data_IF_229681902406
#
_entry.id   IF_229681902406
#
_cell.length_a   1.000
_cell.length_b   1.000
_cell.length_c   1.000
_cell.angle_alpha   90.00
_cell.angle_beta   90.00
_cell.angle_gamma   90.00
#
_symmetry.space_group_name_H-M   'P 1'
#
loop_
_entity.id
_entity.type
_entity.pdbx_description
1 polymer ?
#
# COMPACT_ATOMS: atom_id res chain seq x y z
N UNK A 1 -16.60 22.59 8.10
CA UNK A 1 -16.13 22.95 9.45
C UNK A 1 -15.52 21.48 10.32
N UNK A 2 -14.87 21.31 10.90
CA UNK A 2 -13.78 20.26 11.73
C UNK A 2 -14.08 20.69 13.10
N UNK A 3 -13.55 19.42 13.77
CA UNK A 3 -13.68 19.28 15.11
C UNK A 3 -12.34 20.06 15.52
N UNK A 4 -12.41 20.61 17.23
CA UNK A 4 -11.52 21.39 17.78
C UNK A 4 -10.19 21.06 17.86
N UNK A 5 -10.02 19.19 17.84
CA UNK A 5 -8.88 18.61 18.34
C UNK A 5 -8.36 18.19 16.72
N UNK A 6 -8.97 18.84 15.58
CA UNK A 6 -8.36 19.12 14.14
C UNK A 6 -6.96 18.86 13.96
N UNK A 7 -5.80 17.98 14.07
CA UNK A 7 -4.14 18.15 13.47
C UNK A 7 -4.07 19.45 12.10
N UNK A 8 -5.00 19.59 11.43
CA UNK A 8 -5.73 19.70 10.37
C UNK A 8 -6.10 20.99 10.02
N UNK A 9 -5.71 22.13 10.54
CA UNK A 9 -6.26 22.96 10.81
C UNK A 9 -6.47 23.85 9.74
N UNK A 10 -5.70 23.80 8.63
CA UNK A 10 -6.36 24.86 7.31
C UNK A 10 -6.73 24.22 6.20
N UNK A 11 -7.55 25.02 6.01
CA UNK A 11 -8.89 24.33 4.39
C UNK A 11 -7.84 24.16 3.76
N UNK A 12 -6.79 24.81 3.17
CA UNK A 12 -6.16 24.80 2.04
C UNK A 12 -5.32 23.14 1.79
N UNK A 13 -5.05 22.18 2.67
CA UNK A 13 -4.48 21.20 2.78
C UNK A 13 -5.28 19.89 3.33
N UNK A 14 -6.60 20.46 3.69
CA UNK A 14 -7.68 18.98 3.89
C UNK A 14 -7.97 18.87 2.55
N UNK A 15 -8.07 17.41 2.33
CA UNK A 15 -8.30 16.64 1.14
C UNK A 15 -9.49 15.92 1.35
N UNK A 16 -9.09 14.80 1.86
CA UNK A 16 -9.88 13.56 2.71
C UNK A 16 -9.94 13.19 3.78
N UNK A 17 -10.52 13.09 4.50
CA UNK A 17 -11.04 12.60 6.16
C UNK A 17 -11.21 11.39 6.67
N UNK A 18 -10.67 10.59 5.08
CA UNK A 18 -10.57 8.97 5.53
C UNK A 18 -9.02 8.82 5.24
N UNK A 19 -8.21 9.25 5.04
CA UNK A 19 -7.01 9.25 4.35
C UNK A 19 -6.12 10.55 4.88
N UNK A 20 -6.47 11.51 5.81
CA UNK A 20 -5.88 12.46 6.46
C UNK A 20 -6.24 12.24 8.29
N UNK A 21 -5.65 12.53 9.15
CA UNK A 21 -5.85 12.40 10.60
C UNK A 21 -6.91 13.18 10.87
N UNK A 22 -7.84 14.19 10.37
CA UNK A 22 -9.09 14.73 10.86
C UNK A 22 -10.90 14.45 10.40
N UNK A 23 -11.70 14.61 11.51
CA UNK A 23 -12.96 14.59 10.88
C UNK A 23 -13.72 15.84 10.74
N UNK A 24 -14.72 15.60 9.69
CA UNK A 24 -15.29 17.05 9.89
C UNK A 24 -16.80 17.09 11.14
N UNK A 25 -16.92 18.25 11.05
CA UNK A 25 -18.01 18.29 12.49
C UNK A 25 -19.59 17.62 11.78
N UNK A 26 -20.04 16.96 11.93
CA UNK A 26 -21.00 15.90 11.50
C UNK A 26 -21.96 16.63 11.58
N UNK A 27 -22.39 17.07 12.41
CA UNK A 27 -23.80 17.99 12.97
C UNK A 27 -24.06 19.57 12.25
N UNK A 28 -22.60 19.96 11.06
CA UNK A 28 -22.71 21.00 10.81
C UNK A 28 -22.60 20.74 8.73
N UNK A 29 -23.04 19.26 8.54
CA UNK A 29 -23.31 18.87 7.23
C UNK A 29 -24.49 18.64 7.32
N UNK A 30 -25.18 18.74 5.64
CA UNK A 30 -26.35 17.76 5.29
C UNK A 30 -27.07 16.43 5.48
N UNK A 31 -27.68 16.41 5.68
CA UNK A 31 -28.34 14.69 6.29
C UNK A 31 -27.64 13.65 5.29
N UNK A 32 -27.77 13.79 3.88
CA UNK A 32 -27.25 12.93 3.21
C UNK A 32 -25.86 12.99 3.70
N UNK A 33 -24.75 13.48 3.33
CA UNK A 33 -23.56 13.32 3.69
C UNK A 33 -23.44 12.69 4.90
N UNK A 34 -24.22 13.05 6.46
CA UNK A 34 -24.10 12.44 7.92
C UNK A 34 -24.30 11.11 7.51
N UNK A 35 -25.21 10.76 7.04
CA UNK A 35 -25.40 9.02 6.67
C UNK A 35 -24.63 8.86 5.99
N UNK A 36 -24.25 9.38 5.15
CA UNK A 36 -22.68 8.49 4.50
C UNK A 36 -21.42 8.23 4.87
N UNK A 37 -21.50 9.56 5.71
CA UNK A 37 -19.67 9.42 6.76
C UNK A 37 -20.52 8.01 8.08
N UNK A 38 -21.27 8.00 8.55
CA UNK A 38 -21.98 7.00 9.64
C UNK A 38 -22.23 5.94 9.17
N UNK A 39 -22.47 5.29 7.90
CA UNK A 39 -22.42 4.46 6.94
C UNK A 39 -20.96 3.82 6.82
N UNK A 40 -20.44 4.44 6.20
CA UNK A 40 -18.42 4.75 6.45
C UNK A 40 -17.97 3.89 7.49
N UNK A 41 -17.98 5.11 9.13
CA UNK A 41 -17.92 4.40 10.11
C UNK A 41 -18.51 3.56 10.24
N UNK A 42 -19.33 3.24 10.30
CA UNK A 42 -19.99 1.63 10.79
C UNK A 42 -19.83 0.49 9.45
N UNK A 43 -19.30 0.67 8.92
CA UNK A 43 -18.68 -0.85 7.97
C UNK A 43 -16.97 -0.89 7.82
N UNK A 44 -16.69 0.09 9.15
CA UNK A 44 -15.15 0.72 9.00
C UNK A 44 -14.14 0.72 7.98
N UNK A 45 -14.92 1.91 7.45
CA UNK A 45 -14.27 1.96 5.50
C UNK A 45 -12.65 2.54 6.12
N UNK A 46 -12.11 1.87 5.37
CA UNK A 46 -10.59 2.00 5.56
C UNK A 46 -9.55 1.84 4.11
N UNK A 47 -8.95 2.47 3.71
CA UNK A 47 -7.92 1.86 2.57
C UNK A 47 -7.30 0.72 2.82
N UNK A 48 -7.34 -0.03 1.92
CA UNK A 48 -6.52 -1.95 2.78
C UNK A 48 -6.41 -2.29 1.38
N UNK A 49 -5.33 -3.10 1.64
CA UNK A 49 -4.80 -3.93 0.34
C UNK A 49 -3.04 -4.40 0.65
N UNK A 50 -3.21 -5.44 0.04
CA UNK A 50 -1.60 -5.81 -0.37
C UNK A 50 -0.75 -4.61 -0.71
N UNK A 51 -0.69 -4.09 -1.70
CA UNK A 51 0.23 -3.41 -2.56
C UNK A 51 -0.93 -2.54 -3.26
N UNK A 52 -0.62 -1.65 -3.57
CA UNK A 52 -1.25 -0.28 -4.70
C UNK A 52 -0.10 0.12 -5.67
N UNK A 53 -0.73 0.42 -6.55
CA UNK A 53 -0.08 1.06 -8.00
C UNK A 53 0.53 2.35 -7.74
N UNK A 54 0.96 2.98 -7.94
CA UNK A 54 1.70 4.53 -8.02
C UNK A 54 1.10 5.54 -8.08
N UNK A 55 -0.04 5.47 -9.14
CA UNK A 55 -0.99 6.43 -9.60
C UNK A 55 -1.88 6.92 -8.15
N UNK A 56 -2.33 5.51 -7.57
CA UNK A 56 -2.76 5.55 -6.30
C UNK A 56 -2.19 6.31 -4.84
N UNK A 57 -0.74 5.37 -4.70
CA UNK A 57 0.20 5.90 -3.54
C UNK A 57 0.13 7.62 -3.66
N UNK A 58 0.81 7.81 -4.96
CA UNK A 58 0.95 9.41 -5.46
C UNK A 58 -0.25 9.99 -5.55
N UNK A 59 -1.40 9.25 -5.62
CA UNK A 59 -2.85 10.58 -5.45
C UNK A 59 -3.07 10.92 -4.02
N UNK A 60 -2.76 10.63 -2.81
CA UNK A 60 -3.07 10.54 -1.37
C UNK A 60 -2.39 11.77 -1.11
N UNK A 61 -3.18 12.18 0.02
CA UNK A 61 -2.68 13.19 0.78
C UNK A 61 -1.14 13.20 1.36
N UNK A 62 -0.33 13.78 1.35
CA UNK A 62 0.94 13.48 2.01
C UNK A 62 0.81 14.24 3.75
N UNK A 63 0.20 15.41 3.67
CA UNK A 63 -0.29 16.44 4.70
C UNK A 63 -1.20 15.62 6.20
N UNK A 64 -0.62 14.87 7.09
CA UNK A 64 -1.05 14.00 7.85
C UNK A 64 -1.93 12.99 7.31
N UNK A 65 -1.02 12.37 6.70
CA UNK A 65 -1.47 10.97 5.69
C UNK A 65 -2.10 10.15 7.15
N UNK A 66 -2.95 9.28 6.70
CA UNK A 66 -3.39 8.60 7.95
C UNK A 66 -2.32 7.42 8.64
N UNK A 67 -1.33 7.21 7.56
CA UNK A 67 -0.54 5.96 7.59
C UNK A 67 0.65 6.44 8.54
N UNK A 68 0.58 7.49 8.41
CA UNK A 68 2.23 8.18 9.48
C UNK A 68 2.09 8.19 10.79
N UNK A 69 3.08 8.24 11.53
CA UNK A 69 2.94 8.59 13.01
C UNK A 69 2.31 9.75 13.28
N UNK A 70 1.50 10.34 14.21
CA UNK A 70 0.36 11.35 13.78
C UNK A 70 0.90 12.43 14.68
N UNK A 71 2.42 11.91 15.70
CA UNK A 71 2.94 13.09 16.61
C UNK A 71 4.27 13.69 15.72
N UNK A 72 5.22 12.89 15.26
CA UNK A 72 6.18 12.70 13.66
C UNK A 72 5.39 13.77 13.02
N UNK A 73 4.73 13.71 12.28
CA UNK A 73 3.67 14.28 11.26
C UNK A 73 3.56 15.53 11.81
N UNK A 74 2.74 15.76 13.16
CA UNK A 74 2.39 17.30 13.74
C UNK A 74 3.66 18.18 13.85
N UNK A 75 4.55 17.60 14.23
CA UNK A 75 5.79 18.46 14.37
C UNK A 75 6.55 19.23 13.46
N UNK A 76 6.66 17.88 11.98
CA UNK A 76 6.95 18.32 11.15
C UNK A 76 6.04 19.42 10.42
N UNK A 77 4.35 19.71 10.27
CA UNK A 77 3.77 20.45 10.21
C UNK A 77 3.60 21.60 10.66
N UNK A 78 4.66 22.03 12.11
CA UNK A 78 4.55 22.92 12.66
C UNK A 78 4.73 23.90 12.15
N UNK A 79 3.37 25.38 12.56
CA UNK A 79 4.06 26.29 11.30
C UNK A 79 5.57 26.55 11.62
N UNK A 80 6.00 27.20 10.35
CA UNK A 80 7.39 27.74 10.06
C UNK A 80 7.04 28.59 8.80
N UNK A 81 7.99 29.18 8.40
CA UNK A 81 8.19 29.95 7.58
C UNK A 81 8.27 29.16 6.07
N UNK A 82 9.06 27.74 6.07
CA UNK A 82 9.34 26.39 5.51
C UNK A 82 8.10 25.68 5.18
N UNK A 83 6.50 25.29 6.19
CA UNK A 83 6.07 24.78 6.02
C UNK A 83 4.64 26.07 5.05
N UNK A 84 4.92 27.42 5.37
CA UNK A 84 3.54 28.34 4.93
C UNK A 84 4.64 28.09 3.26
N UNK A 85 5.93 28.25 2.72
CA UNK A 85 6.41 28.37 2.02
C UNK A 85 5.49 26.50 0.86
N UNK A 86 5.73 25.47 1.64
CA UNK A 86 5.30 24.36 0.64
C UNK A 86 4.36 24.55 0.75
N UNK A 87 3.32 25.08 1.41
CA UNK A 87 1.65 24.76 1.59
C UNK A 87 1.17 25.93 0.17
N UNK A 88 1.72 27.63 0.65
CA UNK A 88 0.89 28.33 -0.45
C UNK A 88 1.98 28.96 -1.56
N UNK A 89 3.09 28.96 -1.87
CA UNK A 89 4.27 28.64 -2.87
C UNK A 89 4.48 27.89 -3.89
N UNK A 90 4.85 26.72 -3.11
CA UNK A 90 4.33 25.24 -3.78
C UNK A 90 3.86 24.85 -4.09
N UNK A 91 2.76 24.84 -3.48
CA UNK A 91 0.94 24.25 -3.20
C UNK A 91 1.36 22.80 -2.84
N UNK A 92 2.16 22.20 -2.41
CA UNK A 92 2.46 20.96 -2.24
C UNK A 92 1.26 20.10 -1.42
N UNK A 93 0.21 19.24 -1.89
CA UNK A 93 -0.64 18.40 -1.33
C UNK A 93 -0.65 16.95 -0.89
N UNK A 94 0.12 16.78 -2.28
CA UNK A 94 -0.09 14.95 -2.48
C UNK A 94 0.93 15.01 -2.13
N UNK A 95 0.90 12.77 -1.73
CA UNK A 95 2.46 12.87 -2.15
C UNK A 95 3.05 12.39 -3.39
N UNK A 96 2.48 12.88 -4.55
CA UNK A 96 3.28 12.78 -5.65
C UNK A 96 3.59 14.28 -5.95
N UNK A 97 2.90 15.21 -5.13
CA UNK A 97 3.39 16.51 -5.37
C UNK A 97 4.99 16.84 -4.46
N UNK A 98 4.99 16.03 -3.39
CA UNK A 98 5.95 15.88 -2.31
C UNK A 98 7.46 15.26 -3.02
N UNK A 99 7.03 14.16 -3.96
CA UNK A 99 7.97 13.07 -4.14
C UNK A 99 8.33 14.01 -5.89
N UNK A 100 7.82 14.44 -6.44
CA UNK A 100 8.20 15.41 -7.53
C UNK A 100 8.31 16.55 -7.08
N UNK A 101 8.70 17.06 -6.30
CA UNK A 101 9.05 18.41 -5.78
C UNK A 101 10.91 17.87 -5.58
N UNK A 102 11.00 16.84 -4.10
CA UNK A 102 12.24 17.05 -3.56
C UNK A 102 13.17 16.02 -5.14
N UNK A 103 12.89 15.20 -5.79
CA UNK A 103 13.28 14.51 -7.27
C UNK A 103 14.23 15.72 -7.66
N UNK A 104 13.50 17.00 -7.99
CA UNK A 104 14.08 18.06 -8.39
C UNK A 104 15.93 18.19 -7.74
N UNK A 105 15.90 18.01 -6.63
CA UNK A 105 16.91 18.40 -6.11
C UNK A 105 18.12 16.86 -5.40
N UNK A 106 17.66 15.86 -6.52
CA UNK A 106 19.25 14.98 -6.45
C UNK A 106 19.52 15.18 -7.74
N UNK A 107 19.34 16.26 -8.90
CA UNK A 107 19.98 16.70 -9.85
C UNK A 107 21.17 16.74 -9.87
N UNK A 108 22.11 16.52 -10.71
CA UNK A 108 23.76 16.92 -10.55
C UNK A 108 24.14 18.40 -10.29
N UNK A 109 25.19 18.75 -9.09
CA UNK A 109 25.08 20.27 -9.09
C UNK A 109 24.66 20.75 -7.87
N UNK A 110 23.25 19.87 -7.36
CA UNK A 110 22.35 20.57 -6.30
C UNK A 110 23.57 20.56 -4.97
N UNK A 111 23.67 21.44 -3.91
CA UNK A 111 24.21 21.44 -2.66
C UNK A 111 23.46 21.60 -1.59
N UNK A 112 23.32 21.02 -0.85
CA UNK A 112 22.73 21.19 0.28
C UNK A 112 23.07 22.06 1.51
N UNK A 113 23.07 23.15 0.93
CA UNK A 113 22.83 24.68 1.52
C UNK A 113 21.97 26.01 1.09
N UNK A 114 21.93 26.84 1.87
CA UNK A 114 20.75 28.04 1.30
C UNK A 114 21.27 28.73 0.08
N UNK A 115 22.55 28.81 0.20
CA UNK A 115 22.94 29.50 -1.30
C UNK A 115 23.51 28.66 -2.69
N UNK A 116 22.69 27.50 -2.44
CA UNK A 116 22.75 26.58 -3.52
C UNK A 116 22.77 27.31 -4.62
N UNK A 117 23.14 27.32 -5.78
CA UNK A 117 23.36 28.36 -7.82
C UNK A 117 22.45 27.03 -8.17
N UNK A 118 22.34 25.46 -7.97
CA UNK A 118 21.68 25.09 -9.02
C UNK A 118 20.69 25.24 -9.72
N UNK A 119 20.71 25.04 -11.23
CA UNK A 119 19.31 25.56 -12.16
C UNK A 119 18.21 25.28 -11.31
N UNK A 120 17.48 23.94 -10.60
CA UNK A 120 16.58 24.20 -9.73
C UNK A 120 16.15 25.50 -8.55
N UNK A 121 17.29 25.02 -7.48
CA UNK A 121 17.10 26.29 -6.59
C UNK A 121 17.25 27.51 -6.83
N UNK A 122 17.71 28.62 -7.83
CA UNK A 122 18.08 29.79 -8.79
C UNK A 122 16.23 29.68 -9.36
N UNK A 123 15.80 28.55 -9.97
CA UNK A 123 14.03 28.46 -10.97
C UNK A 123 13.55 28.88 -10.18
N UNK A 124 13.82 28.06 -8.59
CA UNK A 124 12.46 28.07 -7.71
C UNK A 124 12.62 29.72 -6.72
N UNK A 125 13.73 30.49 -6.64
CA UNK A 125 13.91 31.75 -6.05
C UNK A 125 13.43 32.88 -6.91
N UNK A 126 13.35 32.04 -8.17
CA UNK A 126 12.98 33.01 -9.25
C UNK A 126 11.81 32.92 -9.71
N UNK A 127 10.88 31.94 -9.68
CA UNK A 127 10.17 31.89 -10.70
C UNK A 127 8.89 31.22 -9.41
N UNK A 128 9.12 31.17 -8.19
CA UNK A 128 7.85 31.00 -6.80
C UNK A 128 8.25 31.36 -5.81
N UNK A 129 9.48 32.51 -6.42
CA UNK A 129 9.77 33.20 -4.84
C UNK A 129 9.98 32.80 -3.94
N UNK A 130 10.44 31.11 -3.70
CA UNK A 130 11.07 30.77 -2.25
C UNK A 130 12.26 31.30 -2.07
N UNK A 131 12.67 31.63 -0.88
CA UNK A 131 13.47 32.09 -0.36
C UNK A 131 14.73 30.76 0.06
N UNK A 132 14.22 29.81 0.65
CA UNK A 132 15.47 28.68 0.72
C UNK A 132 14.65 27.17 0.15
N UNK A 133 14.99 27.32 -1.02
CA UNK A 133 14.81 25.81 -1.66
C UNK A 133 14.73 24.54 -1.02
N UNK A 134 16.33 24.59 -0.65
CA UNK A 134 16.89 23.59 0.30
C UNK A 134 16.79 23.13 1.50
N UNK A 135 16.25 24.04 2.08
CA UNK A 135 15.30 23.86 3.28
C UNK A 135 13.87 23.59 3.40
N UNK A 136 12.65 24.00 1.75
CA UNK A 136 11.47 23.59 1.57
C UNK A 136 12.06 21.67 1.30
N UNK A 137 12.80 21.50 0.62
CA UNK A 137 13.36 20.05 -0.02
C UNK A 137 13.68 19.32 1.54
N UNK A 138 14.37 19.74 1.89
CA UNK A 138 14.55 18.59 3.25
C UNK A 138 13.45 18.49 4.03
N UNK A 139 12.36 19.58 4.16
CA UNK A 139 11.26 19.45 5.11
C UNK A 139 10.44 18.84 4.11
N UNK A 140 10.74 18.46 3.16
CA UNK A 140 9.66 17.83 1.81
C UNK A 140 9.85 16.20 2.59
N UNK A 141 10.95 16.00 1.87
CA UNK A 141 11.82 15.11 2.27
C UNK A 141 11.51 14.57 3.70
N UNK A 142 11.68 15.05 4.77
CA UNK A 142 11.47 14.38 6.26
C UNK A 142 10.16 13.91 6.18
N UNK A 143 8.94 15.02 5.61
CA UNK A 143 7.57 14.04 5.51
C UNK A 143 7.55 12.67 4.67
N UNK A 144 7.93 12.81 3.27
CA UNK A 144 8.17 11.25 2.49
C UNK A 144 8.47 10.37 3.18
N UNK A 145 10.37 10.19 4.31
CA UNK A 145 10.14 9.49 5.19
C UNK A 145 9.68 9.02 6.27
N UNK A 146 8.27 9.51 6.94
CA UNK A 146 7.16 9.11 7.48
C UNK A 146 6.52 8.23 7.24
N UNK A 147 6.36 8.11 5.85
CA UNK A 147 5.52 6.70 4.85
C UNK A 147 6.30 5.38 5.00
N UNK A 148 5.09 4.32 5.46
CA UNK A 148 5.68 3.22 5.63
C UNK A 148 5.77 2.49 3.83
N UNK A 149 6.46 1.20 3.54
CA UNK A 149 6.73 0.77 2.56
C UNK A 149 5.95 0.84 1.60
N UNK A 150 4.62 0.28 2.12
CA UNK A 150 3.50 0.10 1.51
C UNK A 150 2.84 1.24 0.92
N UNK A 151 2.75 2.37 1.45
CA UNK A 151 2.67 3.87 0.82
C UNK A 151 3.23 4.60 0.58
N UNK A 152 4.88 4.36 0.51
CA UNK A 152 5.81 4.91 -0.23
C UNK A 152 5.96 4.70 -1.34
N UNK A 153 5.52 6.00 -2.58
CA UNK A 153 6.02 5.49 -3.75
C UNK A 153 7.34 5.65 -4.37
N UNK A 154 8.19 5.47 -3.60
CA UNK A 154 9.99 5.68 -3.80
C UNK A 154 10.60 3.99 -3.94
N UNK A 155 10.23 3.15 -2.82
CA UNK A 155 10.46 2.05 -2.85
C UNK A 155 10.20 1.23 -3.87
N UNK A 156 10.64 0.11 -4.06
CA UNK A 156 9.97 -1.45 -5.32
C UNK A 156 8.95 -1.62 -4.56
N UNK A 157 7.79 -1.68 -5.93
CA UNK A 157 6.62 -2.72 -5.31
C UNK A 157 6.17 -3.32 -6.10
N UNK A 158 5.36 -4.72 -6.15
CA UNK A 158 4.91 -5.44 -6.88
C UNK A 158 4.30 -4.97 -8.24
N UNK A 159 3.39 -3.90 -8.65
CA UNK A 159 3.22 -3.26 -9.14
C UNK A 159 4.72 -3.02 -10.94
N UNK A 160 5.87 -2.78 -10.31
CA UNK A 160 7.05 -3.25 -11.11
C UNK A 160 7.69 -4.35 -11.75
N UNK A 161 7.10 -5.17 -11.33
CA UNK A 161 7.52 -6.75 -11.72
C UNK A 161 6.31 -8.14 -11.70
N UNK A 162 4.80 -7.49 -11.68
CA UNK A 162 4.37 -8.49 -11.60
C UNK A 162 3.49 -8.87 -12.78
N UNK A 163 3.60 -7.52 -13.94
CA UNK A 163 3.18 -7.71 -15.26
C UNK A 163 4.14 -8.68 -16.16
N UNK A 164 5.35 -8.69 -15.97
CA UNK A 164 6.28 -9.50 -16.53
C UNK A 164 6.28 -10.88 -15.53
N UNK A 165 6.29 -10.77 -14.41
CA UNK A 165 6.45 -12.21 -13.81
C UNK A 165 5.22 -13.01 -14.67
N UNK A 166 3.96 -12.20 -14.69
CA UNK A 166 2.82 -13.06 -14.86
C UNK A 166 2.62 -13.17 -16.47
N UNK A 167 3.59 -12.32 -17.16
CA UNK A 167 3.56 -12.43 -18.87
C UNK A 167 4.67 -14.01 -19.13
N UNK A 168 5.43 -13.68 -18.26
CA UNK A 168 6.84 -14.84 -18.32
C UNK A 168 5.98 -16.34 -17.87
N UNK A 169 4.92 -16.72 -16.84
CA UNK A 169 4.16 -17.65 -16.62
C UNK A 169 2.89 -17.89 -17.94
N UNK A 170 2.52 -17.14 -18.46
CA UNK A 170 1.59 -17.33 -19.13
C UNK A 170 2.08 -17.62 -20.43
N UNK A 171 3.32 -17.69 -21.02
CA UNK A 171 4.28 -18.08 -22.12
C UNK A 171 4.55 -19.75 -21.54
N UNK A 172 5.01 -19.70 -20.19
CA UNK A 172 4.82 -21.07 -20.20
C UNK A 172 3.33 -21.92 -20.30
N UNK A 173 2.90 -21.54 -19.73
CA UNK A 173 1.40 -22.13 -19.48
C UNK A 173 0.99 -22.52 -21.27
N UNK A 174 1.02 -21.26 -21.71
CA UNK A 174 0.97 -21.70 -23.49
C UNK A 174 1.31 -22.60 -24.42
N UNK A 175 2.92 -22.99 -23.56
CA UNK A 175 3.83 -24.12 -23.89
C UNK A 175 3.58 -25.60 -23.27
N UNK A 176 2.86 -25.70 -22.15
CA UNK A 176 2.62 -26.76 -21.73
C UNK A 176 0.96 -27.27 -21.99
N UNK A 177 -0.05 -26.27 -22.36
CA UNK A 177 -1.35 -26.66 -23.08
C UNK A 177 -2.18 -25.71 -22.66
N UNK A 178 -3.05 -25.62 -23.31
CA UNK A 178 -4.38 -24.12 -23.79
C UNK A 178 -5.73 -24.79 -22.47
N UNK A 179 -5.42 -25.78 -21.72
CA UNK A 179 -6.38 -26.17 -21.17
C UNK A 179 -6.40 -26.07 -19.45
N UNK A 180 -4.40 -25.55 -19.55
CA UNK A 180 -4.49 -25.08 -18.29
C UNK A 180 -4.87 -23.76 -17.98
N UNK A 181 -5.53 -23.45 -16.90
CA UNK A 181 -5.61 -21.97 -16.17
C UNK A 181 -4.60 -21.27 -15.31
N UNK A 182 -3.92 -20.05 -15.91
CA UNK A 182 -2.85 -19.46 -14.66
C UNK A 182 -3.68 -19.18 -14.23
N UNK A 183 -3.45 -19.33 -12.46
CA UNK A 183 -3.69 -18.53 -11.45
C UNK A 183 -2.89 -16.78 -11.09
N UNK A 184 -3.74 -15.85 -10.99
CA UNK A 184 -3.86 -14.73 -11.45
C UNK A 184 -3.06 -14.26 -10.03
N UNK A 185 -1.90 -14.36 -9.87
CA UNK A 185 -0.80 -13.92 -8.29
C UNK A 185 -0.86 -12.46 -8.25
N UNK A 186 -0.74 -11.32 -9.04
CA UNK A 186 -0.84 -10.18 -9.19
C UNK A 186 -1.74 -9.47 -7.99
N UNK A 187 -1.41 -8.47 -6.72
CA UNK A 187 -1.79 -8.14 -5.44
C UNK A 187 -2.23 -6.61 -5.56
N UNK A 188 -1.59 -6.17 -6.29
CA UNK A 188 -1.63 -4.57 -6.97
C UNK A 188 -2.80 -4.27 -6.99
N UNK A 189 -3.19 -3.35 -6.33
CA UNK A 189 -4.48 -2.53 -6.28
C UNK A 189 -4.26 -1.27 -7.38
N UNK A 190 -4.58 -1.58 -9.09
CA UNK A 190 -4.80 -0.91 -10.12
C UNK A 190 -6.25 0.51 -10.34
N UNK A 191 -5.88 1.27 -10.70
CA UNK A 191 -7.19 2.48 -11.07
C UNK A 191 -6.78 3.66 -10.01
N UNK A 192 -7.72 4.00 -9.75
CA UNK A 192 -7.95 5.76 -8.81
C UNK A 192 -7.90 5.30 -7.36
N UNK A 193 -8.08 6.22 -6.33
CA UNK A 193 -8.00 6.25 -4.85
C UNK A 193 -9.15 5.35 -4.39
N UNK A 194 -10.81 5.81 -5.06
CA UNK A 194 -11.72 4.96 -4.38
C UNK A 194 -11.37 3.40 -4.54
N UNK A 195 -10.66 3.05 -5.42
CA UNK A 195 -10.34 1.69 -5.63
C UNK A 195 -9.41 0.85 -5.02
N UNK A 196 -8.78 1.66 -3.48
CA UNK A 196 -8.36 1.54 -2.65
C UNK A 196 -9.05 1.18 -1.22
N UNK A 197 -10.42 1.62 -1.20
CA UNK A 197 -11.09 1.57 -0.43
C UNK A 197 -12.02 -0.07 -0.15
N UNK A 198 -11.68 -0.37 1.21
CA UNK A 198 -11.92 -1.53 1.53
C UNK A 198 -13.11 -1.16 2.95
N UNK A 199 -14.79 -2.33 2.51
CA UNK A 199 -15.65 -2.08 3.82
C UNK A 199 -15.57 -3.70 4.53
N UNK A 200 -16.13 -3.68 5.66
CA UNK A 200 -15.88 -4.48 6.71
C UNK A 200 -14.53 -4.83 7.03
N UNK A 201 -13.55 -3.90 7.23
CA UNK A 201 -12.50 -4.00 7.37
C UNK A 201 -11.97 -3.83 9.18
N UNK A 202 -11.93 -5.51 9.80
CA UNK A 202 -11.39 -5.56 10.96
C UNK A 202 -9.85 -5.43 11.66
N UNK A 203 -10.47 -5.95 12.52
CA UNK A 203 -8.84 -6.20 13.05
C UNK A 203 -7.32 -5.10 12.66
N UNK A 204 -5.93 -5.25 13.18
CA UNK A 204 -4.65 -4.67 12.86
C UNK A 204 -4.58 -4.65 11.34
N UNK A 205 -4.10 -3.57 11.10
CA UNK A 205 -3.48 -2.74 10.16
C UNK A 205 -1.96 -3.16 9.51
N UNK A 206 -1.53 -3.94 8.63
CA UNK A 206 -0.04 -4.25 7.95
C UNK A 206 0.41 -2.91 7.15
N UNK A 207 1.07 -2.93 7.98
CA UNK A 207 1.97 -1.11 6.84
C UNK A 207 3.41 -1.35 6.18
N UNK A 208 3.69 -3.08 6.32
CA UNK A 208 4.84 -3.77 5.53
C UNK A 208 4.37 -3.84 3.83
N UNK A 209 4.98 -4.24 3.06
CA UNK A 209 5.04 -4.13 2.01
C UNK A 209 5.59 -5.74 1.56
N UNK A 210 5.21 -6.66 1.56
CA UNK A 210 5.52 -8.41 1.67
C UNK A 210 6.24 -7.91 -0.12
N UNK A 211 7.44 -9.02 0.03
CA UNK A 211 8.11 -9.90 -1.29
C UNK A 211 7.17 -10.25 -1.56
N UNK A 212 6.31 -10.22 -2.88
CA UNK A 212 5.92 -11.57 -3.74
C UNK A 212 6.42 -11.75 -4.67
N UNK A 213 7.82 -11.50 -5.04
CA UNK A 213 8.58 -11.62 -6.43
C UNK A 213 8.66 -13.09 -6.11
N UNK A 214 8.66 -13.76 -7.58
CA UNK A 214 9.01 -15.24 -7.96
C UNK A 214 10.29 -15.51 -8.39
N UNK A 215 11.39 -16.01 -7.38
CA UNK A 215 12.44 -16.23 -7.99
C UNK A 215 12.18 -17.17 -8.69
N UNK A 216 12.06 -17.59 -10.01
CA UNK A 216 12.24 -18.30 -11.41
C UNK A 216 13.96 -19.08 -11.25
N UNK A 217 13.36 -20.36 -10.08
CA UNK A 217 14.19 -21.07 -9.91
C UNK A 217 14.42 -22.80 -11.14
N UNK A 218 14.62 -22.16 -12.53
CA UNK A 218 14.91 -22.70 -13.63
C UNK A 218 13.19 -23.49 -14.16
N UNK A 219 13.51 -23.87 -15.58
CA UNK A 219 12.47 -23.93 -16.59
C UNK A 219 11.81 -25.38 -16.35
N UNK A 220 11.90 -26.00 -14.91
CA UNK A 220 11.74 -27.66 -14.73
C UNK A 220 10.50 -27.07 -14.24
N UNK A 221 9.24 -27.63 -14.61
CA UNK A 221 7.37 -27.52 -14.60
C UNK A 221 7.47 -28.89 -14.21
N UNK A 222 6.80 -29.06 -12.95
CA UNK A 222 6.43 -30.30 -12.12
C UNK A 222 4.92 -30.43 -12.24
N UNK A 223 4.12 -31.21 -12.64
CA UNK A 223 2.66 -31.51 -12.01
C UNK A 223 2.48 -31.95 -10.71
N UNK A 224 1.84 -31.36 -10.36
CA UNK A 224 1.90 -32.07 -8.48
C UNK A 224 0.11 -31.94 -7.87
N UNK A 225 -0.28 -32.80 -8.03
CA UNK A 225 -1.86 -32.80 -7.30
C UNK A 225 -1.90 -32.44 -5.80
N UNK A 226 -2.74 -31.84 -5.29
CA UNK A 226 -2.98 -31.16 -3.80
C UNK A 226 -4.28 -31.47 -3.55
N UNK A 227 -4.57 -31.95 -2.36
CA UNK A 227 -5.86 -32.34 -2.11
C UNK A 227 -6.11 -31.92 -0.21
N UNK A 228 -7.25 -30.92 0.06
CA UNK A 228 -7.33 -30.90 1.60
C UNK A 228 -9.12 -31.66 2.11
N UNK A 229 -8.94 -32.19 3.01
CA UNK A 229 -9.86 -33.05 3.45
C UNK A 229 -10.19 -32.94 5.28
N UNK A 230 -11.25 -33.05 5.51
CA UNK A 230 -11.81 -32.83 6.86
C UNK A 230 -13.05 -33.73 6.79
N UNK A 231 -12.69 -34.30 8.07
CA UNK A 231 -13.70 -35.04 8.86
C UNK A 231 -14.29 -34.14 9.93
N UNK A 232 -15.66 -34.30 9.43
CA UNK A 232 -16.88 -33.49 10.36
C UNK A 232 -16.35 -32.03 10.32
N UNK A 233 -16.17 -31.75 8.84
CA UNK A 233 -15.85 -30.30 8.91
C UNK A 233 -17.30 -29.19 9.07
N UNK A 234 -17.52 -28.13 9.96
CA UNK A 234 -18.00 -27.23 10.22
C UNK A 234 -18.20 -27.66 12.09
N UNK A 235 -17.82 -28.83 12.44
CA UNK A 235 -18.54 -29.44 13.81
C UNK A 235 -16.92 -28.93 14.76
N UNK A 236 -17.03 -29.05 15.80
CA UNK A 236 -16.45 -28.55 17.31
C UNK A 236 -15.09 -29.13 17.07
N UNK A 237 -15.40 -30.47 16.78
CA UNK A 237 -14.85 -32.08 16.75
C UNK A 237 -13.88 -32.22 15.50
N UNK A 238 -14.08 -31.01 14.07
CA UNK A 238 -13.23 -31.22 13.12
C UNK A 238 -12.21 -31.66 12.91
N UNK A 239 -11.41 -32.48 12.15
CA UNK A 239 -10.00 -32.77 12.00
C UNK A 239 -10.06 -32.86 10.32
N UNK A 240 -8.87 -31.80 10.10
CA UNK A 240 -8.27 -31.82 8.75
C UNK A 240 -7.20 -32.30 8.46
N UNK A 241 -6.64 -32.47 7.37
CA UNK A 241 -5.52 -32.71 6.94
C UNK A 241 -5.37 -32.13 5.24
N UNK A 242 -3.90 -31.99 4.89
CA UNK A 242 -3.34 -31.79 3.88
C UNK A 242 -2.73 -33.05 3.11
N UNK A 243 -2.72 -33.56 1.89
CA UNK A 243 -2.26 -34.25 1.13
C UNK A 243 -1.53 -33.73 -0.20
N UNK A 244 -0.51 -34.27 -0.58
CA UNK A 244 0.60 -33.53 -1.83
C UNK A 244 1.11 -34.56 -2.68
N UNK A 245 0.96 -35.12 -4.13
CA UNK A 245 1.10 -36.01 -4.71
C UNK A 245 1.77 -35.70 -6.04
N UNK A 246 3.23 -36.52 -5.89
CA UNK A 246 4.25 -36.00 -7.27
C UNK A 246 4.37 -36.87 -8.20
N UNK A 247 3.98 -37.89 -7.77
CA UNK A 247 3.62 -39.10 -8.95
C UNK A 247 4.01 -40.59 -7.85
N UNK A 248 3.60 -42.07 -8.44
CA UNK A 248 3.79 -43.21 -7.68
C UNK A 248 5.58 -43.04 -7.02
N UNK A 249 5.49 -43.58 -5.71
CA UNK A 249 6.43 -43.19 -4.83
C UNK A 249 7.66 -42.28 -4.95
N UNK A 250 7.39 -40.93 -5.42
CA UNK A 250 7.69 -39.79 -4.99
C UNK A 250 7.92 -39.78 -3.65
N UNK A 251 9.58 -39.80 -3.45
CA UNK A 251 9.97 -39.09 -2.29
C UNK A 251 9.11 -37.75 -1.54
N UNK A 252 8.75 -36.83 -2.23
CA UNK A 252 7.89 -35.89 -1.85
C UNK A 252 6.80 -35.83 -1.69
N UNK A 253 5.99 -36.66 -1.91
CA UNK A 253 4.65 -36.78 -1.74
C UNK A 253 4.46 -37.13 -0.05
N UNK A 254 3.69 -36.48 0.58
CA UNK A 254 3.14 -35.92 1.80
C UNK A 254 1.73 -36.11 2.38
N UNK A 255 1.70 -36.51 3.76
CA UNK A 255 -0.29 -36.64 3.79
C UNK A 255 0.60 -35.96 5.38
N UNK A 256 -0.06 -35.32 5.37
CA UNK A 256 -0.08 -33.82 7.17
C UNK A 256 -1.59 -34.03 7.93
N UNK A 257 -2.13 -34.36 9.26
CA UNK A 257 -2.60 -33.70 9.70
C UNK A 257 -2.29 -31.92 9.83
N UNK A 258 -3.65 -31.37 9.76
CA UNK A 258 -3.00 -29.53 10.34
C UNK A 258 -3.58 -29.94 11.87
N UNK A 259 -2.08 -28.86 12.25
CA UNK A 259 -2.25 -28.76 13.71
C UNK A 259 -3.80 -27.92 14.35
N UNK A 260 -3.65 -28.40 15.96
CA UNK A 260 -4.70 -27.23 16.39
C UNK A 260 -5.24 -26.35 16.15
N UNK A 261 -3.77 -25.30 16.27
CA UNK A 261 -4.12 -23.50 16.25
C UNK A 261 -4.37 -23.40 14.91
N UNK A 262 -4.61 -24.23 13.78
CA UNK A 262 -5.17 -23.96 12.13
C UNK A 262 -7.13 -24.32 12.67
N UNK A 263 -7.49 -23.55 11.93
CA UNK A 263 -8.92 -23.57 12.06
C UNK A 263 -9.20 -25.45 11.37
N UNK A 264 -9.90 -25.93 11.77
CA UNK A 264 -9.81 -27.42 10.93
C UNK A 264 -10.91 -27.56 10.41
N UNK A 265 -10.72 -26.91 8.70
CA UNK A 265 -11.79 -27.01 7.89
C UNK A 265 -11.36 -27.98 6.49
N UNK A 266 -12.13 -28.06 5.50
CA UNK A 266 -11.58 -28.62 3.93
C UNK A 266 -10.81 -27.38 3.51
N UNK A 267 -10.93 -26.19 3.88
CA UNK A 267 -10.26 -24.72 3.10
C UNK A 267 -9.17 -24.68 3.73
N UNK A 268 -9.37 -24.80 5.08
CA UNK A 268 -7.38 -24.67 5.25
C UNK A 268 -6.71 -26.00 5.03
N UNK A 269 -6.96 -27.16 4.81
CA UNK A 269 -6.48 -28.86 4.23
C UNK A 269 -6.16 -28.36 3.04
N UNK A 270 -7.09 -27.47 1.53
CA UNK A 270 -6.30 -27.05 0.79
C UNK A 270 -5.45 -26.12 0.57
N UNK A 271 -5.64 -25.09 1.46
CA UNK A 271 -4.71 -23.82 1.54
C UNK A 271 -3.36 -24.64 1.87
N UNK A 272 -3.24 -24.98 3.27
CA UNK A 272 -2.00 -25.86 3.48
C UNK A 272 -1.56 -27.26 2.71
N UNK A 273 -1.93 -27.96 1.85
CA UNK A 273 -1.76 -28.77 0.53
C UNK A 273 -0.60 -27.94 -0.23
N UNK A 274 -1.79 -27.00 -0.80
CA UNK A 274 -0.97 -25.33 -1.78
C UNK A 274 0.43 -25.34 -0.76
N UNK A 275 0.37 -24.67 0.28
CA UNK A 275 1.84 -24.62 0.43
C UNK A 275 2.85 -25.88 1.05
N UNK A 276 2.48 -26.88 1.20
CA UNK A 276 3.50 -27.89 1.40
C UNK A 276 3.80 -28.41 -0.59
N UNK A 277 3.07 -27.98 -1.22
CA UNK A 277 3.85 -28.38 -2.64
C UNK A 277 5.00 -27.34 -3.04
N UNK A 278 5.11 -26.40 -2.54
CA UNK A 278 5.98 -25.55 -2.89
C UNK A 278 7.82 -26.16 -2.40
#
# INVERSE_FOLDING_TARGET
IVTVDCPVKERSIRMNPFMQGWRPKLMALPRSIQTMIRTCEKYNLRPEGIAFSRDILRSMPMWFHREIDALKARKLARASKVVTCLREKHSLKTVGDFENFVTNFHAPGHLERASCKCGGCMWMKQSIGCAHPDACAKRARALLDLLPPKWDPRGRHPADYEEENHSALDEVRTDLGDDLVLFDRRVTVKGNIADAYRIFTDGEVCNDLPDVQIESSGNEVVTVATDGSCLKNGQTDAQAGAGVFFGVDHTRNRSIRLPPNLAQSNQTGEAAATLLAT
#
